data_IF_998657047529
#
_entry.id   IF_998657047529
#
_cell.length_a   1.000
_cell.length_b   1.000
_cell.length_c   1.000
_cell.angle_alpha   90.00
_cell.angle_beta   90.00
_cell.angle_gamma   90.00
#
_symmetry.space_group_name_H-M   'P 1'
#
loop_
_entity.id
_entity.type
_entity.pdbx_description
1 polymer ?
#
# COMPACT_ATOMS: atom_id res chain seq x y z
N UNK A 1 5.96 -39.27 -3.07
CA UNK A 1 6.43 -38.59 -1.96
C UNK A 1 5.49 -37.70 -1.46
N UNK A 2 4.79 -37.66 -0.40
CA UNK A 2 3.32 -37.02 0.10
C UNK A 2 4.10 -36.09 0.97
N UNK A 3 3.97 -34.41 0.41
CA UNK A 3 3.85 -33.58 1.78
C UNK A 3 2.76 -32.77 2.40
N UNK A 4 2.52 -33.45 4.08
CA UNK A 4 1.98 -33.34 4.46
C UNK A 4 2.01 -32.39 5.23
N UNK A 5 1.27 -31.04 4.88
CA UNK A 5 1.37 -30.10 6.09
C UNK A 5 0.39 -30.20 7.24
N UNK A 6 1.38 -30.00 8.23
CA UNK A 6 0.41 -30.42 9.35
C UNK A 6 0.34 -28.81 9.98
N UNK A 7 -0.55 -28.76 11.45
CA UNK A 7 -0.90 -27.52 11.50
C UNK A 7 -0.14 -26.91 13.05
N UNK A 8 0.73 -25.91 13.03
CA UNK A 8 1.26 -25.45 13.94
C UNK A 8 0.94 -24.88 15.01
N UNK A 9 1.54 -25.91 16.19
CA UNK A 9 1.78 -25.36 17.35
C UNK A 9 2.61 -24.57 18.27
N UNK A 10 2.54 -23.43 19.08
CA UNK A 10 3.01 -22.79 19.15
C UNK A 10 3.18 -22.07 20.87
N UNK A 11 4.39 -22.13 21.39
CA UNK A 11 4.53 -21.70 23.25
C UNK A 11 5.33 -20.73 22.98
N UNK A 12 4.56 -19.76 24.11
CA UNK A 12 5.20 -18.66 24.27
C UNK A 12 6.30 -18.17 25.37
N UNK A 13 7.55 -17.87 25.36
CA UNK A 13 8.14 -18.13 26.74
C UNK A 13 7.80 -16.63 27.66
N UNK A 14 7.53 -16.75 28.76
CA UNK A 14 7.47 -15.98 30.08
C UNK A 14 8.50 -15.86 30.86
N UNK A 15 9.31 -15.25 30.89
CA UNK A 15 10.30 -15.19 32.04
C UNK A 15 11.47 -16.06 31.37
N UNK A 16 11.18 -16.61 30.35
CA UNK A 16 12.11 -17.71 30.02
C UNK A 16 11.72 -19.00 30.16
N UNK A 17 10.74 -19.15 30.70
CA UNK A 17 9.93 -20.42 30.93
C UNK A 17 8.63 -20.71 29.60
N UNK A 18 8.65 -21.37 29.31
CA UNK A 18 7.87 -22.20 28.16
C UNK A 18 6.42 -22.08 28.64
N UNK A 19 5.32 -21.72 28.15
CA UNK A 19 3.58 -21.62 28.67
C UNK A 19 3.28 -23.19 28.15
N UNK A 20 1.80 -23.78 27.84
CA UNK A 20 1.61 -24.74 27.72
C UNK A 20 1.78 -24.13 25.92
N UNK A 21 1.12 -25.29 25.02
CA UNK A 21 1.26 -25.65 23.45
C UNK A 21 -0.26 -25.09 23.05
N UNK A 22 0.12 -24.20 22.34
CA UNK A 22 -1.86 -24.18 21.96
C UNK A 22 -1.90 -24.00 20.07
N UNK A 23 -2.47 -24.55 19.19
CA UNK A 23 -2.62 -24.34 18.27
C UNK A 23 -2.93 -23.27 17.61
N UNK A 24 -2.46 -22.80 16.80
CA UNK A 24 -2.62 -21.05 15.85
C UNK A 24 -3.92 -21.80 14.60
N UNK A 25 -4.49 -20.96 14.97
CA UNK A 25 -5.79 -20.81 14.36
C UNK A 25 -5.95 -19.85 13.23
N UNK A 26 -5.55 -18.76 12.99
CA UNK A 26 -5.12 -17.55 12.43
C UNK A 26 -3.98 -17.18 12.55
N UNK A 27 -3.12 -16.22 11.28
CA UNK A 27 -1.73 -15.73 11.70
C UNK A 27 -1.03 -16.05 10.75
N UNK A 28 0.17 -15.23 10.54
CA UNK A 28 1.55 -15.88 10.01
C UNK A 28 2.54 -15.82 10.90
N UNK A 29 3.35 -16.50 11.12
CA UNK A 29 4.29 -16.32 12.27
C UNK A 29 5.47 -14.89 11.38
N UNK A 30 5.54 -13.87 12.36
CA UNK A 30 6.45 -12.32 12.22
C UNK A 30 8.17 -13.00 12.20
N UNK A 31 8.64 -12.89 11.20
CA UNK A 31 9.76 -13.40 10.86
C UNK A 31 10.73 -14.87 10.21
N UNK A 32 9.05 -15.35 10.09
CA UNK A 32 9.55 -16.56 9.45
C UNK A 32 9.42 -16.26 7.85
N UNK A 33 10.66 -16.12 7.14
CA UNK A 33 10.49 -15.93 5.59
C UNK A 33 9.64 -16.37 4.75
N UNK A 34 8.90 -17.19 4.80
CA UNK A 34 7.54 -17.83 3.99
C UNK A 34 6.50 -16.83 4.33
N UNK A 35 6.42 -16.27 5.15
CA UNK A 35 5.47 -15.28 5.99
C UNK A 35 4.60 -14.20 4.76
N UNK A 36 5.93 -13.53 4.17
CA UNK A 36 5.92 -12.28 3.12
C UNK A 36 5.29 -13.06 1.98
N UNK A 37 5.42 -14.18 1.30
CA UNK A 37 5.01 -14.97 0.14
C UNK A 37 3.40 -15.20 0.59
N UNK A 38 3.33 -15.83 1.19
CA UNK A 38 2.08 -16.27 1.52
C UNK A 38 1.05 -15.02 1.77
N UNK A 39 1.63 -13.68 2.81
CA UNK A 39 0.83 -12.67 2.14
C UNK A 39 0.33 -11.92 1.12
N UNK A 40 1.71 -12.19 0.28
CA UNK A 40 1.55 -12.32 -1.04
C UNK A 40 -0.11 -12.70 -2.23
N UNK A 41 0.69 -14.05 -1.61
CA UNK A 41 -0.73 -14.86 -2.48
C UNK A 41 -2.47 -14.29 -2.32
N UNK A 42 -2.33 -14.27 -0.60
CA UNK A 42 -3.49 -13.63 -0.10
C UNK A 42 -3.94 -12.10 -0.85
N UNK A 43 -2.95 -11.69 -1.11
CA UNK A 43 -2.72 -10.04 -1.63
C UNK A 43 -3.57 -10.16 -3.11
N UNK A 44 -3.24 -11.42 -3.65
CA UNK A 44 -3.33 -11.58 -4.61
C UNK A 44 -4.60 -11.55 -5.60
N UNK A 45 -5.44 -12.77 -4.31
CA UNK A 45 -6.60 -12.81 -4.44
C UNK A 45 -7.85 -11.86 -4.67
N UNK A 46 -7.42 -10.36 -3.99
CA UNK A 46 -7.90 -9.58 -3.64
C UNK A 46 -7.64 -8.65 -5.07
N UNK A 47 -6.47 -8.73 -5.77
CA UNK A 47 -6.10 -8.16 -6.62
C UNK A 47 -7.45 -8.86 -7.85
N UNK A 48 -7.02 -10.13 -8.00
CA UNK A 48 -8.14 -10.87 -8.99
C UNK A 48 -9.71 -10.55 -8.60
N UNK A 49 -10.45 -10.18 -7.15
CA UNK A 49 -11.42 -9.77 -7.27
C UNK A 49 -11.75 -8.75 -7.48
N UNK A 50 -11.24 -7.50 -7.39
CA UNK A 50 -11.53 -6.15 -7.93
C UNK A 50 -11.00 -6.22 -9.70
N UNK A 51 -10.17 -6.93 -10.40
CA UNK A 51 -10.44 -7.46 -12.01
C UNK A 51 -11.38 -7.70 -12.03
N UNK A 52 -11.92 -8.92 -11.41
CA UNK A 52 -13.09 -9.42 -12.13
C UNK A 52 -14.98 -8.42 -11.74
N UNK A 53 -14.16 -7.77 -10.67
CA UNK A 53 -15.98 -6.87 -10.40
C UNK A 53 -15.68 -5.36 -11.73
N UNK A 54 -14.25 -5.11 -12.03
CA UNK A 54 -14.24 -4.31 -13.47
C UNK A 54 -14.57 -4.82 -14.47
N UNK A 55 -14.40 -5.90 -14.53
CA UNK A 55 -14.85 -6.68 -15.89
C UNK A 55 -15.81 -6.90 -16.01
N UNK A 56 -17.11 -7.30 -14.57
CA UNK A 56 -18.15 -7.52 -14.81
C UNK A 56 -19.31 -6.21 -14.82
N UNK A 57 -18.82 -5.09 -14.76
CA UNK A 57 -18.51 -3.55 -14.84
C UNK A 57 -19.86 -3.29 -13.00
N UNK A 58 -19.20 -4.30 -12.38
CA UNK A 58 -19.85 -4.01 -10.97
C UNK A 58 -19.02 -2.38 -10.45
N UNK A 59 -17.56 -2.60 -10.69
CA UNK A 59 -16.78 -1.13 -10.41
C UNK A 59 -16.34 -0.79 -11.75
N UNK A 60 -15.96 0.68 -10.96
CA UNK A 60 -15.25 1.46 -12.42
C UNK A 60 -14.26 2.39 -11.77
N UNK A 61 -13.15 1.89 -12.59
CA UNK A 61 -11.78 2.76 -12.05
C UNK A 61 -11.83 4.29 -12.49
N UNK A 62 -10.37 4.95 -12.12
CA UNK A 62 -10.27 5.67 -13.14
C UNK A 62 -9.46 5.51 -14.27
N UNK A 63 -10.03 6.45 -15.09
CA UNK A 63 -8.99 6.50 -16.95
C UNK A 63 -7.64 7.38 -16.33
N UNK A 64 -6.62 7.14 -17.19
CA UNK A 64 -5.60 7.73 -17.00
C UNK A 64 -4.90 8.18 -18.17
N UNK A 65 -4.34 9.64 -19.02
CA UNK A 65 -3.91 9.46 -19.94
C UNK A 65 -4.68 9.35 -20.80
N UNK A 66 -4.62 9.86 -22.36
CA UNK A 66 -5.85 9.39 -23.35
C UNK A 66 -5.82 8.73 -24.23
N UNK A 67 -5.24 7.39 -23.42
CA UNK A 67 -5.00 5.99 -24.12
C UNK A 67 -6.10 5.14 -23.01
N UNK A 68 -7.36 6.07 -22.64
CA UNK A 68 -8.10 4.74 -21.95
C UNK A 68 -8.07 4.13 -21.09
N UNK A 69 -7.07 3.74 -20.82
CA UNK A 69 -6.51 3.02 -19.62
C UNK A 69 -6.88 3.16 -17.96
N UNK A 70 -7.67 1.92 -17.93
CA UNK A 70 -8.21 1.95 -16.58
C UNK A 70 -7.82 2.09 -15.17
N UNK A 71 -7.41 2.18 -14.41
CA UNK A 71 -6.81 1.93 -13.10
C UNK A 71 -8.11 2.14 -11.98
N UNK A 72 -8.43 0.73 -11.59
CA UNK A 72 -9.36 0.47 -10.44
C UNK A 72 -8.32 0.59 -8.96
N UNK A 73 -7.32 0.04 -8.49
CA UNK A 73 -6.50 -0.11 -7.61
C UNK A 73 -5.15 0.09 -7.80
N UNK A 74 -4.51 0.08 -6.81
CA UNK A 74 -2.94 -0.05 -6.47
C UNK A 74 -2.53 -0.86 -5.09
N UNK A 75 -1.81 -1.54 -4.80
CA UNK A 75 -1.71 -2.54 -4.00
C UNK A 75 0.09 -2.82 -3.52
N UNK A 76 0.14 -2.35 -2.51
CA UNK A 76 1.56 -2.56 -1.69
C UNK A 76 1.47 -3.70 -0.37
N UNK A 77 1.73 -4.73 0.08
CA UNK A 77 1.62 -5.44 0.86
C UNK A 77 0.42 -5.13 1.87
N UNK A 78 -0.44 -4.93 2.48
CA UNK A 78 -1.40 -4.60 3.29
C UNK A 78 -1.83 -3.28 3.33
N UNK A 79 -1.02 -1.97 2.15
CA UNK A 79 -1.82 -0.89 1.61
C UNK A 79 -2.16 -1.07 0.78
N UNK A 80 -3.45 -0.73 0.22
CA UNK A 80 -4.09 -0.56 -0.78
C UNK A 80 -4.91 0.83 -1.07
N UNK A 81 -4.99 1.64 -2.54
CA UNK A 81 -5.63 2.42 -2.96
C UNK A 81 -6.73 1.90 -3.93
N UNK A 82 -7.93 2.48 -3.66
CA UNK A 82 -8.75 2.00 -4.46
C UNK A 82 -9.23 3.81 -5.04
N UNK A 83 -9.25 3.48 -6.61
CA UNK A 83 -9.64 4.44 -7.70
C UNK A 83 -10.71 4.16 -7.71
N UNK A 84 -12.00 5.22 -7.56
CA UNK A 84 -13.10 4.53 -7.87
C UNK A 84 -13.88 6.27 -8.51
N UNK A 85 -14.56 5.72 -9.69
CA UNK A 85 -15.90 7.26 -10.60
C UNK A 85 -16.52 7.20 -9.12
N UNK A 86 -17.20 8.70 -9.10
CA UNK A 86 -17.70 8.96 -8.08
C UNK A 86 -19.51 8.64 -8.67
N UNK A 87 -19.56 7.33 -8.38
CA UNK A 87 -20.85 6.98 -8.07
C UNK A 87 -20.90 5.80 -7.04
N UNK A 88 -22.20 6.31 -6.55
CA UNK A 88 -22.34 5.35 -5.03
C UNK A 88 -22.89 3.73 -5.63
N UNK A 89 -22.78 4.04 -6.99
CA UNK A 89 -22.94 2.24 -7.23
C UNK A 89 -21.86 2.03 -7.35
N UNK A 90 -20.81 2.41 -7.73
CA UNK A 90 -19.19 1.40 -7.70
C UNK A 90 -18.74 1.54 -6.22
N UNK A 91 -19.08 2.16 -5.61
CA UNK A 91 -18.77 2.86 -4.01
C UNK A 91 -19.04 1.58 -3.32
N UNK A 92 -20.13 1.09 -3.00
CA UNK A 92 -21.14 0.11 -2.59
C UNK A 92 -20.42 -1.15 -3.00
N UNK A 93 -20.11 -1.08 -4.31
CA UNK A 93 -19.88 -2.41 -5.12
C UNK A 93 -18.23 -2.37 -4.36
N UNK A 94 -17.37 -1.49 -4.31
CA UNK A 94 -15.89 -1.91 -3.64
C UNK A 94 -16.51 -2.45 -1.89
N UNK A 95 -17.32 -1.85 -2.00
CA UNK A 95 -17.17 -2.30 0.16
C UNK A 95 -17.39 -3.51 0.13
N UNK A 96 -18.54 -4.23 -0.69
CA UNK A 96 -18.86 -5.26 -1.01
C UNK A 96 -17.89 -6.85 -1.45
N UNK A 97 -17.15 -6.42 -2.24
CA UNK A 97 -15.76 -6.89 -2.74
C UNK A 97 -14.70 -6.73 -1.61
N UNK A 98 -14.36 -5.85 -1.42
CA UNK A 98 -13.94 -5.95 0.03
C UNK A 98 -14.36 -6.98 1.43
N UNK A 99 -15.65 -6.94 1.69
CA UNK A 99 -16.22 -7.70 2.64
C UNK A 99 -16.45 -9.33 2.06
N UNK A 100 -16.35 -9.61 0.87
CA UNK A 100 -16.30 -10.78 0.44
C UNK A 100 -14.58 -11.03 0.33
N UNK A 101 -13.77 -10.58 0.80
CA UNK A 101 -12.64 -10.88 0.65
C UNK A 101 -12.17 -11.22 2.30
N UNK A 102 -12.70 -10.27 3.29
CA UNK A 102 -12.70 -10.03 5.02
C UNK A 102 -13.10 -11.66 4.79
N UNK A 103 -14.38 -11.99 4.43
CA UNK A 103 -15.44 -13.39 4.79
C UNK A 103 -14.48 -14.64 4.53
N UNK A 104 -13.88 -14.45 3.04
CA UNK A 104 -13.32 -15.58 2.73
C UNK A 104 -11.64 -15.96 2.82
N UNK A 105 -10.74 -14.97 3.26
CA UNK A 105 -9.38 -14.60 4.08
C UNK A 105 -9.41 -14.68 5.13
N UNK A 106 -10.84 -14.84 6.21
CA UNK A 106 -10.84 -14.44 7.50
C UNK A 106 -10.09 -12.70 8.27
N UNK A 107 -9.48 -12.39 6.93
CA UNK A 107 -8.61 -11.17 7.38
C UNK A 107 -9.53 -9.88 8.11
N UNK A 108 -9.24 -8.77 8.12
CA UNK A 108 -9.91 -7.60 8.82
C UNK A 108 -9.56 -6.74 8.17
N UNK A 109 -10.21 -5.30 7.40
CA UNK A 109 -10.02 -4.19 6.46
C UNK A 109 -9.84 -3.44 7.65
N UNK A 110 -8.74 -2.36 8.04
CA UNK A 110 -9.00 -1.32 9.05
C UNK A 110 -9.15 -0.30 8.54
N UNK A 111 -10.69 0.16 8.47
CA UNK A 111 -11.76 1.02 7.81
C UNK A 111 -10.89 2.09 8.91
N UNK A 112 -10.88 2.29 10.27
CA UNK A 112 -10.76 3.41 11.20
C UNK A 112 -9.49 3.98 10.48
N UNK A 113 -8.72 3.27 9.80
CA UNK A 113 -6.75 3.72 9.49
C UNK A 113 -7.18 4.13 8.01
N UNK A 114 -7.93 3.31 6.89
CA UNK A 114 -8.32 3.82 6.17
C UNK A 114 -8.77 5.77 6.12
N UNK A 115 -8.85 5.99 4.75
CA UNK A 115 -9.77 7.70 4.40
C UNK A 115 -10.54 7.38 3.37
N UNK A 116 -11.05 7.97 2.92
CA UNK A 116 -11.52 8.94 1.60
C UNK A 116 -10.98 10.11 1.43
N UNK A 117 -10.19 10.20 0.29
CA UNK A 117 -10.18 11.52 -0.62
C UNK A 117 -11.17 11.68 -1.52
N UNK A 118 -11.47 12.87 -1.60
CA UNK A 118 -12.30 13.53 -3.06
C UNK A 118 -11.51 14.08 -3.74
N UNK A 119 -11.50 14.09 -5.15
CA UNK A 119 -10.91 15.22 -6.46
C UNK A 119 -11.88 16.27 -6.44
N UNK A 120 -11.66 17.21 -6.15
CA UNK A 120 -12.70 18.08 -6.83
C UNK A 120 -13.81 18.81 -6.01
N UNK A 121 -15.26 19.36 -6.49
CA UNK A 121 -15.45 20.19 -6.09
C UNK A 121 -16.89 19.25 -5.20
N UNK A 122 -16.85 19.99 -3.62
CA UNK A 122 -17.56 19.49 -2.67
C UNK A 122 -19.21 18.43 -2.86
N UNK A 123 -19.03 17.25 -2.60
CA UNK A 123 -20.41 16.91 -3.49
C UNK A 123 -20.92 15.86 -2.29
N UNK A 124 -21.81 15.94 -1.80
CA UNK A 124 -22.80 14.92 -0.51
C UNK A 124 -22.54 13.51 -0.97
N UNK A 125 -21.80 12.75 -1.87
CA UNK A 125 -21.58 11.36 -2.09
C UNK A 125 -20.02 11.30 -1.13
N UNK A 126 -19.13 12.22 -1.09
CA UNK A 126 -18.49 12.02 0.18
C UNK A 126 -18.73 11.53 1.30
N UNK A 127 -20.07 12.54 1.76
CA UNK A 127 -20.32 11.92 3.17
C UNK A 127 -21.13 10.64 3.46
N UNK A 128 -21.74 10.37 1.82
CA UNK A 128 -22.36 9.01 1.87
C UNK A 128 -21.03 7.98 2.57
N UNK A 129 -20.02 8.18 0.88
CA UNK A 129 -19.24 7.11 1.00
C UNK A 129 -18.74 6.95 2.35
N UNK A 130 -18.46 7.93 3.29
CA UNK A 130 -17.60 7.79 4.66
C UNK A 130 -18.50 6.70 5.29
N UNK A 131 -19.81 7.22 4.78
CA UNK A 131 -20.80 6.45 6.36
C UNK A 131 -21.04 4.83 5.46
N UNK A 132 -20.74 4.38 4.16
CA UNK A 132 -20.52 3.19 3.65
C UNK A 132 -19.28 2.30 4.04
N UNK A 133 -18.38 3.30 4.28
CA UNK A 133 -16.89 2.76 4.38
C UNK A 133 -16.53 2.78 5.81
N UNK A 134 -17.48 4.06 6.76
CA UNK A 134 -17.04 4.18 8.12
C UNK A 134 -15.65 4.09 8.10
N UNK A 135 -14.77 5.13 7.72
CA UNK A 135 -13.61 5.62 7.35
C UNK A 135 -13.56 7.51 7.38
N UNK A 136 -12.21 7.75 7.80
CA UNK A 136 -12.21 9.04 7.81
C UNK A 136 -12.17 10.38 6.30
N UNK A 137 -13.09 11.02 6.40
CA UNK A 137 -12.57 12.43 4.97
C UNK A 137 -11.36 12.69 5.40
N UNK A 138 -9.94 12.70 4.42
CA UNK A 138 -8.85 13.43 3.91
C UNK A 138 -8.88 14.14 3.15
N UNK A 139 -8.05 15.00 3.20
CA UNK A 139 -8.01 15.86 1.47
C UNK A 139 -6.40 15.92 1.42
N UNK A 140 -5.46 15.82 0.22
CA UNK A 140 -4.62 16.24 -0.54
C UNK A 140 -3.94 17.10 0.37
N UNK A 141 -2.76 17.13 0.57
CA UNK A 141 -1.77 15.62 0.28
C UNK A 141 -2.06 14.33 1.75
N UNK A 142 -1.98 13.31 1.09
CA UNK A 142 -1.75 12.08 2.12
C UNK A 142 -0.55 11.11 1.88
N UNK A 143 0.15 10.57 3.21
CA UNK A 143 0.61 9.99 3.11
C UNK A 143 0.51 8.67 2.66
N UNK A 144 1.39 8.04 1.54
CA UNK A 144 0.85 6.34 1.12
C UNK A 144 3.11 6.04 1.10
N UNK A 145 3.27 4.68 1.74
CA UNK A 145 4.49 4.28 1.68
C UNK A 145 5.40 5.49 2.44
N UNK A 146 5.32 6.53 2.82
CA UNK A 146 6.12 7.48 3.28
C UNK A 146 6.40 8.60 2.25
N UNK A 147 5.28 8.82 1.24
CA UNK A 147 5.04 9.55 0.03
C UNK A 147 4.08 10.51 0.24
N UNK A 148 4.15 11.67 0.20
CA UNK A 148 3.17 12.23 0.30
C UNK A 148 2.32 12.67 -1.29
N UNK A 149 1.59 11.63 -1.46
CA UNK A 149 0.11 11.47 -2.61
C UNK A 149 -0.21 12.82 -2.87
N UNK A 150 -0.09 13.27 -3.72
CA UNK A 150 -0.86 14.50 -4.47
C UNK A 150 0.06 16.05 -4.12
N UNK A 151 1.29 16.02 -3.33
CA UNK A 151 1.85 16.83 -3.09
C UNK A 151 2.80 17.13 -4.54
N UNK A 152 3.45 18.02 -4.70
CA UNK A 152 4.24 18.86 -6.13
C UNK A 152 5.32 17.58 -5.84
N UNK A 153 6.32 16.57 -6.46
CA UNK A 153 7.23 16.12 -6.59
C UNK A 153 8.91 17.05 -7.16
N UNK A 154 8.31 18.49 -7.83
CA UNK A 154 9.33 19.05 -8.00
C UNK A 154 10.25 19.86 -6.98
N UNK A 155 8.87 20.11 -5.64
CA UNK A 155 9.46 20.91 -4.55
C UNK A 155 10.45 19.79 -3.95
N UNK A 156 11.45 20.69 -3.25
CA UNK A 156 12.39 19.97 -2.58
C UNK A 156 11.55 19.86 -1.19
N UNK A 157 11.09 20.50 -0.55
CA UNK A 157 10.01 20.09 0.71
C UNK A 157 8.97 18.84 0.30
N UNK A 158 8.62 18.11 -1.08
CA UNK A 158 8.17 17.22 -0.97
C UNK A 158 9.28 15.67 -0.52
N UNK A 159 10.13 15.82 -0.64
CA UNK A 159 11.32 15.07 -0.70
C UNK A 159 11.94 14.85 0.96
N UNK A 160 12.02 16.24 1.13
CA UNK A 160 12.54 16.40 3.26
C UNK A 160 11.79 15.17 3.79
N UNK A 161 10.47 14.61 3.89
CA UNK A 161 10.17 13.47 4.92
C UNK A 161 10.84 11.94 4.44
N UNK A 162 10.92 12.23 3.28
CA UNK A 162 11.85 10.75 2.77
C UNK A 162 13.59 10.43 3.35
N UNK A 163 13.55 11.99 2.74
CA UNK A 163 15.75 12.42 3.09
C UNK A 163 15.38 11.51 4.63
N UNK A 164 14.68 12.64 5.83
CA UNK A 164 14.69 12.60 7.23
C UNK A 164 14.92 11.11 7.44
N UNK A 165 13.82 9.99 6.63
CA UNK A 165 13.99 8.91 7.41
C UNK A 165 14.61 7.76 6.38
N UNK A 166 15.47 8.17 5.64
CA UNK A 166 16.28 7.70 4.91
C UNK A 166 17.59 8.09 6.14
N UNK A 167 17.66 9.25 6.51
CA UNK A 167 19.23 9.86 7.56
C UNK A 167 18.92 8.87 8.40
N UNK A 168 17.78 9.18 9.43
CA UNK A 168 17.39 7.81 10.93
C UNK A 168 17.37 6.76 10.56
N UNK A 169 17.66 6.04 9.60
CA UNK A 169 17.86 4.29 9.22
C UNK A 169 19.41 4.91 9.84
N UNK A 170 19.87 5.64 8.91
CA UNK A 170 21.40 5.63 8.78
C UNK A 170 22.08 5.70 10.04
N UNK A 171 21.48 6.59 10.68
CA UNK A 171 21.96 7.14 12.02
C UNK A 171 21.70 5.85 13.04
N UNK A 172 20.78 4.83 12.76
CA UNK A 172 20.53 3.76 13.67
C UNK A 172 21.15 2.77 13.28
N UNK A 173 21.78 2.78 12.26
CA UNK A 173 23.37 1.78 11.55
C UNK A 173 24.61 2.14 12.24
N UNK A 174 24.36 3.44 12.78
CA UNK A 174 26.08 3.85 13.03
C UNK A 174 26.33 3.44 14.73
N UNK A 175 24.84 3.00 15.16
CA UNK A 175 25.35 2.44 16.78
C UNK A 175 25.64 0.49 16.66
N UNK A 176 25.36 0.15 15.68
CA UNK A 176 25.74 -1.00 15.48
C UNK A 176 26.96 -1.44 15.44
N UNK A 177 28.21 -1.68 15.78
CA UNK A 177 29.18 -2.27 16.13
C UNK A 177 29.67 -2.78 15.43
N UNK A 178 29.20 -3.31 14.10
CA UNK A 178 29.46 -4.12 12.15
C UNK A 178 29.86 -3.04 11.61
N UNK A 179 29.99 -1.90 11.66
CA UNK A 179 30.77 -1.05 10.46
C UNK A 179 31.94 0.12 11.25
N UNK A 180 32.67 -0.70 11.91
CA UNK A 180 34.44 0.14 11.82
C UNK A 180 34.82 -0.14 10.37
N UNK A 181 35.15 0.89 10.02
CA UNK A 181 36.26 1.21 9.06
C UNK A 181 35.39 1.49 7.12
N UNK A 182 36.36 0.66 6.13
CA UNK A 182 36.12 0.56 5.09
C UNK A 182 34.51 0.29 5.02
N UNK A 183 34.09 -0.33 5.11
CA UNK A 183 32.53 -0.47 5.51
C UNK A 183 32.01 0.63 5.09
N UNK A 184 32.09 1.41 5.82
CA UNK A 184 31.07 2.61 6.13
C UNK A 184 31.23 3.52 4.60
N UNK A 185 32.68 3.79 3.82
CA UNK A 185 32.90 3.89 2.63
C UNK A 185 32.01 3.09 1.46
N UNK A 186 32.31 1.63 1.85
CA UNK A 186 31.31 0.62 0.92
C UNK A 186 29.91 1.33 1.42
N UNK A 187 29.57 1.48 1.95
CA UNK A 187 28.03 2.04 2.45
C UNK A 187 27.78 3.63 1.73
N UNK A 188 28.32 4.12 1.94
CA UNK A 188 28.55 5.70 1.08
C UNK A 188 28.63 5.22 -0.43
N UNK A 189 29.18 4.68 -0.88
CA UNK A 189 29.82 3.74 -2.63
C UNK A 189 28.20 3.19 -2.94
N UNK A 190 27.71 2.52 -2.44
CA UNK A 190 26.20 1.50 -2.14
C UNK A 190 24.94 2.69 -2.21
N UNK A 191 24.89 3.34 -1.01
CA UNK A 191 24.49 4.67 -1.07
C UNK A 191 24.17 5.57 -2.07
N UNK A 192 25.52 5.63 -2.59
CA UNK A 192 25.39 6.41 -4.20
C UNK A 192 24.61 5.96 -5.41
N UNK A 193 25.04 4.55 -5.36
CA UNK A 193 24.34 3.46 -6.03
C UNK A 193 23.49 3.06 -6.08
N UNK A 194 22.65 3.56 -4.82
CA UNK A 194 21.31 2.92 -3.97
C UNK A 194 20.70 4.28 -4.78
N UNK A 195 21.62 5.67 -4.00
CA UNK A 195 20.62 6.83 -4.91
C UNK A 195 20.39 6.22 -6.34
N UNK A 196 21.27 6.03 -7.37
CA UNK A 196 20.85 5.89 -8.77
C UNK A 196 20.07 5.15 -9.02
N UNK A 197 20.00 3.91 -8.19
CA UNK A 197 19.07 2.85 -8.41
C UNK A 197 17.85 3.07 -8.07
N UNK A 198 17.93 3.66 -7.07
CA UNK A 198 16.46 4.70 -6.39
C UNK A 198 16.05 5.35 -7.27
N UNK A 199 16.94 6.50 -7.81
CA UNK A 199 16.23 7.81 -8.65
C UNK A 199 15.99 6.56 -10.18
N UNK A 200 16.37 5.33 -10.53
CA UNK A 200 15.89 4.72 -11.70
C UNK A 200 14.93 3.70 -11.37
N UNK A 201 15.00 3.34 -10.02
CA UNK A 201 13.75 2.35 -9.92
C UNK A 201 12.38 3.29 -9.11
N UNK A 202 12.32 4.29 -8.43
CA UNK A 202 11.46 5.58 -9.07
C UNK A 202 11.30 6.41 -9.84
N UNK A 203 12.20 6.16 -11.07
CA UNK A 203 12.68 6.63 -12.37
C UNK A 203 12.00 5.38 -13.37
N UNK A 204 11.71 4.94 -13.11
CA UNK A 204 10.59 3.35 -13.35
C UNK A 204 9.24 3.65 -12.98
N UNK A 205 9.48 3.44 -11.60
CA UNK A 205 7.85 4.23 -10.93
C UNK A 205 7.45 5.59 -11.11
N UNK A 206 8.86 6.23 -11.56
CA UNK A 206 7.93 7.50 -12.40
C UNK A 206 7.73 7.83 -13.67
N UNK A 207 8.23 6.58 -14.46
CA UNK A 207 7.61 6.09 -15.72
C UNK A 207 6.53 5.35 -15.60
N UNK A 208 6.02 4.50 -14.92
CA UNK A 208 4.80 4.27 -14.28
C UNK A 208 3.74 5.33 -13.67
N UNK A 209 4.68 6.10 -12.43
CA UNK A 209 3.60 7.42 -12.07
C UNK A 209 3.74 8.30 -13.30
N UNK A 210 4.93 8.46 -14.53
CA UNK A 210 5.07 9.07 -15.01
C UNK A 210 3.85 9.06 -16.04
N UNK A 211 3.15 7.66 -16.21
CA UNK A 211 1.80 7.54 -16.85
C UNK A 211 0.63 8.10 -16.04
N UNK A 212 1.07 8.31 -14.51
CA UNK A 212 0.58 9.00 -13.62
C UNK A 212 0.51 10.34 -13.78
N UNK A 213 1.50 11.20 -14.79
CA UNK A 213 1.67 12.25 -14.82
C UNK A 213 0.73 13.14 -14.83
N UNK A 214 -0.47 12.67 -15.36
CA UNK A 214 -2.04 13.05 -15.43
C UNK A 214 -3.01 12.88 -14.10
N UNK A 215 -1.87 12.82 -13.20
CA UNK A 215 -2.75 13.32 -11.82
C UNK A 215 -2.69 14.72 -11.94
N UNK A 216 -2.07 15.74 -12.79
CA UNK A 216 -2.35 16.96 -12.48
C UNK A 216 -3.13 17.29 -13.89
N UNK A 217 -2.95 16.97 -14.46
CA UNK A 217 -4.07 16.46 -15.84
C UNK A 217 -5.32 16.26 -15.87
N UNK A 218 -5.58 14.81 -15.25
CA UNK A 218 -6.91 14.34 -14.20
C UNK A 218 -7.75 15.82 -14.24
N UNK A 219 -6.76 16.76 -13.55
CA UNK A 219 -7.82 17.83 -12.51
C UNK A 219 -7.28 19.22 -13.20
N UNK A 220 -6.43 19.27 -14.45
CA UNK A 220 -6.78 20.30 -15.44
C UNK A 220 -7.65 20.09 -16.41
N UNK A 221 -7.54 18.92 -16.86
CA UNK A 221 -8.59 18.92 -18.18
C UNK A 221 -10.55 18.77 -17.38
N UNK A 222 -10.35 18.71 -16.54
CA UNK A 222 -11.93 19.13 -16.22
C UNK A 222 -12.35 20.46 -16.01
N UNK A 223 -11.31 21.71 -16.51
CA UNK A 223 -11.69 22.94 -16.86
C UNK A 223 -11.77 23.57 -18.19
N UNK A 224 -11.92 22.48 -18.81
CA UNK A 224 -12.17 22.78 -20.52
C UNK A 224 -13.43 22.00 -20.54
#
# INVERSE_FOLDING_TARGET
>A
MGWYISSPSLSVLINGSPTLEFLIERGLRQGDPLSPFLFNIVAEALNCLFQTAVEKGLMKGTTIGNNSDQISHLQFTDDTILFLEPKLKFIRAAKRVLRCFELASKLKINFHKSCLVQDGKKNNLVNDATEIFRCKKACLPISYLGLPLGANPSSKAFWDPVLAQIEKRLHRGKGDSFLKGGGWLSLKRSYQIFRLTIYRFLGFLWVWLGRLKNCREIFSGLMG
#
